data_IF_412506468222
#
_entry.id   IF_412506468222
#
_cell.length_a   1.000
_cell.length_b   1.000
_cell.length_c   1.000
_cell.angle_alpha   90.00
_cell.angle_beta   90.00
_cell.angle_gamma   90.00
#
_symmetry.space_group_name_H-M   'P 1'
#
loop_
_entity.id
_entity.type
_entity.pdbx_description
1 polymer ?
#
# COMPACT_ATOMS: atom_id res chain seq x y z
N UNK A 1 0.97 -24.47 -14.16
CA UNK A 1 0.06 -22.88 -14.29
C UNK A 1 -1.37 -23.51 -14.40
N UNK A 2 -2.22 -22.82 -13.13
CA UNK A 2 -3.43 -22.85 -12.74
C UNK A 2 -4.50 -22.73 -14.32
N UNK A 3 -5.06 -23.21 -15.10
CA UNK A 3 -5.97 -22.50 -16.16
C UNK A 3 -6.68 -21.19 -15.40
N UNK A 4 -7.15 -20.22 -15.83
CA UNK A 4 -8.03 -18.97 -15.44
C UNK A 4 -9.11 -19.87 -16.37
N UNK A 5 -10.27 -20.05 -15.10
CA UNK A 5 -11.08 -20.76 -15.62
C UNK A 5 -12.26 -19.36 -14.30
N UNK A 6 -13.72 -19.77 -15.11
CA UNK A 6 -14.64 -18.66 -14.61
C UNK A 6 -14.94 -19.96 -13.59
N UNK A 7 -15.34 -18.51 -12.06
CA UNK A 7 -15.78 -19.62 -10.80
C UNK A 7 -17.50 -19.80 -10.89
N UNK A 8 -17.67 -19.09 -12.18
CA UNK A 8 -19.28 -19.86 -12.27
C UNK A 8 -19.65 -20.36 -13.82
N UNK A 9 -20.95 -21.00 -13.89
CA UNK A 9 -20.72 -21.25 -15.13
C UNK A 9 -21.69 -20.36 -15.79
N UNK A 10 -22.41 -20.69 -17.20
CA UNK A 10 -23.07 -20.14 -17.99
C UNK A 10 -24.25 -19.75 -17.12
N UNK A 11 -24.89 -20.96 -17.32
CA UNK A 11 -26.08 -21.26 -16.75
C UNK A 11 -26.51 -20.42 -15.75
N UNK A 12 -25.52 -20.46 -14.58
CA UNK A 12 -25.81 -19.63 -13.13
C UNK A 12 -25.71 -18.05 -13.51
N UNK A 13 -25.00 -17.78 -14.16
CA UNK A 13 -25.07 -16.45 -15.20
C UNK A 13 -25.94 -16.00 -15.00
N UNK A 14 -26.24 -16.69 -16.24
CA UNK A 14 -28.30 -16.20 -16.58
C UNK A 14 -29.21 -16.18 -15.63
N UNK A 15 -28.94 -17.12 -15.08
CA UNK A 15 -30.20 -17.30 -13.91
C UNK A 15 -29.78 -16.10 -12.73
N UNK A 16 -28.87 -15.74 -12.18
CA UNK A 16 -28.27 -14.45 -12.05
C UNK A 16 -28.80 -12.86 -12.54
N UNK A 17 -28.70 -12.95 -13.58
CA UNK A 17 -29.09 -11.90 -14.57
C UNK A 17 -30.56 -11.86 -14.98
N UNK A 18 -31.44 -13.14 -14.55
CA UNK A 18 -32.68 -12.81 -14.22
C UNK A 18 -33.28 -12.35 -13.28
N UNK A 19 -32.34 -12.33 -12.13
CA UNK A 19 -32.82 -12.01 -10.85
C UNK A 19 -32.24 -10.63 -10.62
N UNK A 20 -31.45 -9.78 -11.24
CA UNK A 20 -30.79 -8.74 -11.01
C UNK A 20 -30.45 -8.14 -12.27
N UNK A 21 -30.69 -6.78 -12.41
CA UNK A 21 -30.43 -5.91 -13.82
C UNK A 21 -29.03 -5.95 -13.93
N UNK A 22 -29.12 -6.13 -15.04
CA UNK A 22 -27.43 -5.65 -15.61
C UNK A 22 -26.90 -4.02 -16.84
N UNK A 23 -25.74 -3.89 -16.07
CA UNK A 23 -24.41 -4.53 -15.96
C UNK A 23 -24.34 -4.81 -14.67
N UNK A 24 -23.82 -6.18 -13.74
CA UNK A 24 -23.56 -6.33 -12.45
C UNK A 24 -22.52 -6.71 -11.81
N UNK A 25 -21.53 -6.58 -11.09
CA UNK A 25 -20.66 -7.08 -10.67
C UNK A 25 -20.76 -8.13 -9.63
N UNK A 26 -19.58 -9.47 -9.81
CA UNK A 26 -19.77 -10.49 -9.56
C UNK A 26 -18.49 -10.55 -8.41
N UNK A 27 -18.81 -10.86 -7.47
CA UNK A 27 -17.49 -10.94 -6.23
C UNK A 27 -17.47 -12.75 -6.08
N UNK A 28 -16.46 -13.37 -6.01
CA UNK A 28 -15.94 -14.50 -5.57
C UNK A 28 -15.73 -14.41 -4.04
N UNK A 29 -16.59 -14.34 -2.93
CA UNK A 29 -15.69 -14.58 -1.74
C UNK A 29 -14.91 -15.29 -0.83
N UNK A 30 -15.10 -16.84 -1.85
CA UNK A 30 -14.12 -17.88 -1.44
C UNK A 30 -12.44 -17.66 -2.10
N UNK A 31 -12.65 -17.30 -3.35
CA UNK A 31 -11.58 -16.57 -4.13
C UNK A 31 -10.60 -15.46 -3.73
N UNK A 32 -11.72 -14.65 -2.79
CA UNK A 32 -11.24 -13.48 -2.35
C UNK A 32 -10.29 -13.30 -0.74
N UNK A 33 -10.79 -14.52 -0.16
CA UNK A 33 -10.22 -14.96 0.79
C UNK A 33 -8.94 -16.20 1.21
N UNK A 34 -9.25 -17.13 -0.38
CA UNK A 34 -8.50 -17.64 -0.44
C UNK A 34 -6.85 -17.29 -0.79
N UNK A 35 -6.86 -15.64 -1.88
CA UNK A 35 -5.85 -14.98 -1.99
C UNK A 35 -5.31 -14.66 -0.95
N UNK A 36 -6.22 -13.61 -0.01
CA UNK A 36 -5.32 -13.33 0.91
C UNK A 36 -4.70 -13.91 2.06
N UNK A 37 -5.36 -15.25 2.32
CA UNK A 37 -4.50 -16.33 2.57
C UNK A 37 -3.18 -17.00 2.26
N UNK A 38 -3.21 -16.97 0.56
CA UNK A 38 -2.11 -17.00 0.22
C UNK A 38 -0.97 -16.37 0.14
N UNK A 39 -1.13 -15.15 0.24
CA UNK A 39 -0.54 -13.77 0.43
C UNK A 39 0.49 -14.06 1.48
N UNK A 40 -0.64 -14.46 3.01
CA UNK A 40 -0.70 -14.42 4.06
C UNK A 40 0.63 -15.43 4.62
N UNK A 41 0.07 -16.81 3.45
CA UNK A 41 1.13 -18.07 3.90
C UNK A 41 2.45 -17.57 3.57
N UNK A 42 2.37 -16.90 2.26
CA UNK A 42 4.05 -16.73 1.51
C UNK A 42 4.83 -15.85 2.78
N UNK A 43 4.33 -14.94 3.67
CA UNK A 43 5.31 -14.55 4.31
C UNK A 43 5.46 -14.63 5.51
N UNK A 44 4.45 -15.57 6.30
CA UNK A 44 4.26 -16.36 7.80
C UNK A 44 5.56 -16.85 8.12
N UNK A 45 6.64 -16.63 7.51
CA UNK A 45 8.51 -16.54 7.84
C UNK A 45 8.68 -15.02 8.75
N UNK A 46 7.92 -14.27 8.46
CA UNK A 46 7.98 -12.98 9.06
C UNK A 46 7.03 -12.48 10.09
N UNK A 47 6.91 -13.10 11.48
CA UNK A 47 5.68 -12.83 11.89
C UNK A 47 5.44 -11.13 12.33
N UNK A 48 5.97 -10.01 11.95
CA UNK A 48 5.64 -8.98 11.77
C UNK A 48 4.72 -8.58 10.46
N UNK A 49 5.18 -9.55 9.44
CA UNK A 49 4.29 -9.18 8.14
C UNK A 49 2.55 -9.25 8.34
N UNK A 50 1.86 -7.89 7.62
CA UNK A 50 1.17 -7.64 7.69
C UNK A 50 0.57 -6.89 6.15
N UNK A 51 -0.38 -7.87 5.23
CA UNK A 51 -0.85 -7.38 4.08
C UNK A 51 -1.83 -6.45 4.09
N UNK A 52 -1.42 -5.29 3.69
CA UNK A 52 -2.42 -3.78 3.84
C UNK A 52 -2.98 -3.91 1.95
N UNK A 53 -4.70 -4.22 1.96
CA UNK A 53 -4.95 -3.90 1.01
C UNK A 53 -5.34 -2.61 0.54
N UNK A 54 -5.03 -2.35 -0.81
CA UNK A 54 -5.17 -0.90 -1.25
C UNK A 54 -6.62 -0.57 -1.47
N UNK A 55 -7.06 0.28 -0.55
CA UNK A 55 -8.73 0.10 -0.70
C UNK A 55 -8.84 0.72 -2.30
N UNK A 56 -8.07 1.90 -3.04
CA UNK A 56 -8.26 1.94 -4.47
C UNK A 56 -8.81 1.06 -5.46
N UNK A 57 -8.02 0.27 -5.25
CA UNK A 57 -8.80 -1.43 -5.87
C UNK A 57 -10.15 -1.54 -5.92
N UNK A 58 -10.88 -1.52 -5.12
CA UNK A 58 -11.95 -1.85 -4.62
C UNK A 58 -12.71 -1.36 -3.52
N UNK A 59 -12.73 -0.33 -3.69
CA UNK A 59 -13.67 0.27 -2.05
C UNK A 59 -15.05 0.27 -1.69
N UNK A 60 -14.95 -1.56 -1.62
CA UNK A 60 -16.23 -2.01 -1.08
C UNK A 60 -16.42 -2.22 0.75
N UNK A 61 -17.22 -1.46 1.43
CA UNK A 61 -17.30 -1.97 2.98
C UNK A 61 -17.07 -3.81 2.76
N UNK A 62 -17.68 -4.43 2.06
CA UNK A 62 -18.53 -5.60 2.23
C UNK A 62 -16.82 -6.92 2.05
N UNK A 63 -16.47 -6.02 0.90
CA UNK A 63 -14.80 -7.10 0.76
C UNK A 63 -13.68 -5.99 1.95
N UNK A 64 -13.95 -5.39 2.10
CA UNK A 64 -12.87 -4.40 2.72
C UNK A 64 -13.09 -5.48 4.42
N UNK A 65 -14.11 -5.64 4.72
CA UNK A 65 -15.01 -6.45 6.09
C UNK A 65 -14.61 -7.70 6.00
N UNK A 66 -14.84 -8.65 4.14
CA UNK A 66 -13.77 -10.14 4.51
C UNK A 66 -12.19 -9.77 4.63
N UNK A 67 -11.87 -8.59 3.99
CA UNK A 67 -10.38 -9.11 4.46
C UNK A 67 -9.83 -8.44 5.91
N UNK A 68 -10.00 -8.02 6.18
CA UNK A 68 -10.18 -7.57 7.60
C UNK A 68 -10.67 -8.86 8.62
N UNK A 69 -11.58 -9.72 8.07
CA UNK A 69 -11.60 -11.10 9.00
C UNK A 69 -10.31 -12.24 8.11
N UNK A 70 -9.84 -11.99 7.30
CA UNK A 70 -8.72 -12.80 7.04
C UNK A 70 -7.26 -11.76 7.62
N UNK A 71 -7.46 -10.78 8.38
CA UNK A 71 -6.20 -10.37 9.08
C UNK A 71 -5.51 -8.88 8.10
N UNK A 72 -6.19 -8.90 7.03
CA UNK A 72 -5.94 -7.68 6.30
C UNK A 72 -5.75 -6.37 7.05
N UNK A 73 -4.86 -5.65 6.98
CA UNK A 73 -4.61 -4.14 7.29
C UNK A 73 -5.75 -3.29 5.84
N UNK A 74 -5.31 -1.81 5.42
CA UNK A 74 -5.80 -1.14 4.71
C UNK A 74 -5.20 0.01 4.43
N UNK A 75 -4.54 0.24 3.28
CA UNK A 75 -4.08 1.05 2.79
C UNK A 75 -5.02 2.10 1.86
N UNK A 76 -4.84 3.21 2.68
CA UNK A 76 -6.07 4.34 2.03
C UNK A 76 -5.07 5.64 1.62
N UNK A 77 -6.12 6.01 0.33
CA UNK A 77 -5.38 7.61 0.14
C UNK A 77 -6.09 8.62 -0.33
N UNK A 78 -7.40 8.62 0.65
CA UNK A 78 -8.20 9.47 1.10
C UNK A 78 -9.09 9.46 2.30
N UNK A 79 -9.43 10.97 2.65
CA UNK A 79 -10.46 10.65 3.59
C UNK A 79 -11.85 9.95 3.41
N UNK A 80 -12.43 9.66 1.96
CA UNK A 80 -13.47 8.59 1.80
C UNK A 80 -13.01 7.45 2.34
N UNK A 81 -11.97 7.01 1.76
CA UNK A 81 -11.25 5.17 1.90
C UNK A 81 -11.01 5.16 3.72
N UNK A 82 -10.50 6.13 4.25
CA UNK A 82 -10.07 6.46 5.70
C UNK A 82 -11.55 6.22 6.41
N UNK A 83 -12.53 6.68 5.89
CA UNK A 83 -13.73 6.69 6.93
C UNK A 83 -14.23 5.66 7.00
N UNK A 84 -14.09 4.53 5.36
CA UNK A 84 -15.01 3.09 5.05
C UNK A 84 -14.03 2.56 5.96
N UNK A 85 -12.70 2.28 5.85
CA UNK A 85 -11.98 1.77 6.83
C UNK A 85 -12.06 1.56 8.29
N UNK A 86 -12.21 2.53 8.81
CA UNK A 86 -13.01 3.01 9.95
C UNK A 86 -14.27 2.12 10.83
N UNK A 87 -14.99 2.96 9.58
CA UNK A 87 -16.42 2.40 9.52
C UNK A 87 -16.58 0.86 9.70
N UNK A 88 -15.43 -0.05 8.60
CA UNK A 88 -15.37 -1.60 8.71
C UNK A 88 -14.55 -1.97 9.87
N UNK A 89 -14.11 -1.27 10.41
CA UNK A 89 -13.58 -1.22 11.98
C UNK A 89 -11.91 -1.82 12.18
N UNK A 90 -11.56 -1.09 11.32
CA UNK A 90 -10.01 -1.36 11.04
C UNK A 90 -9.48 -0.34 11.91
N UNK A 91 -8.35 -0.62 12.35
CA UNK A 91 -8.06 0.49 13.67
C UNK A 91 -6.24 0.82 13.36
N UNK A 92 -5.69 2.04 13.87
CA UNK A 92 -4.65 2.62 13.92
C UNK A 92 -3.63 1.95 13.28
N UNK A 93 -2.50 1.40 13.47
CA UNK A 93 -1.79 0.46 12.46
C UNK A 93 -2.12 -0.35 11.75
N UNK A 94 -3.42 -0.57 12.06
CA UNK A 94 -4.28 -1.27 10.30
C UNK A 94 -4.53 -1.11 9.60
N UNK A 95 -4.37 0.63 9.45
CA UNK A 95 -4.73 1.22 8.05
C UNK A 95 -3.41 2.36 8.26
N UNK A 96 -2.51 1.82 6.52
CA UNK A 96 -1.88 2.79 6.40
C UNK A 96 -2.50 4.02 5.71
N UNK A 97 -1.77 5.15 5.59
CA UNK A 97 -2.47 6.32 4.53
C UNK A 97 -1.09 6.83 3.71
N UNK A 98 -1.62 6.52 2.36
CA UNK A 98 -0.60 6.99 1.48
C UNK A 98 -0.96 7.78 0.19
N UNK A 99 -0.79 9.19 0.29
CA UNK A 99 -1.34 10.28 -0.06
C UNK A 99 -0.17 11.23 -0.81
N UNK A 100 -0.67 11.90 -1.97
CA UNK A 100 0.63 12.91 -2.31
C UNK A 100 0.00 14.53 -2.70
N UNK A 101 -0.93 14.45 -2.65
CA UNK A 101 -1.65 15.30 -2.53
C UNK A 101 -2.57 15.45 -1.56
N UNK A 102 -2.54 15.49 -0.15
CA UNK A 102 -2.90 15.73 1.13
C UNK A 102 -3.95 16.72 1.55
N UNK A 103 -5.23 17.23 1.50
CA UNK A 103 -5.90 17.78 2.01
C UNK A 103 -5.40 17.93 3.75
N UNK A 104 -5.74 19.10 4.24
CA UNK A 104 -6.09 19.00 6.02
C UNK A 104 -6.73 18.46 6.39
N UNK A 105 -7.72 18.15 6.05
CA UNK A 105 -8.89 17.08 6.88
C UNK A 105 -8.65 15.76 6.52
N UNK A 106 -7.79 15.30 5.42
CA UNK A 106 -7.17 14.11 5.18
C UNK A 106 -5.70 13.41 6.44
N UNK A 107 -5.50 14.16 6.66
CA UNK A 107 -4.16 14.48 7.56
C UNK A 107 -5.04 15.00 9.11
N UNK A 108 -6.06 15.20 8.87
CA UNK A 108 -6.59 15.48 10.42
C UNK A 108 -7.62 14.44 10.58
N UNK A 109 -8.05 13.46 10.10
CA UNK A 109 -8.71 12.55 10.28
C UNK A 109 -7.92 11.76 10.26
N UNK A 110 -6.72 11.27 9.35
CA UNK A 110 -5.87 10.16 9.74
C UNK A 110 -5.21 10.26 11.47
N UNK A 111 -4.46 12.00 11.64
CA UNK A 111 -4.45 11.90 12.88
C UNK A 111 -5.57 11.58 13.97
N UNK A 112 -6.39 11.51 14.21
CA UNK A 112 -7.98 11.70 14.85
C UNK A 112 -8.07 10.04 15.05
N UNK A 113 -7.85 9.01 13.79
CA UNK A 113 -8.07 7.43 13.94
C UNK A 113 -6.95 6.78 14.56
N UNK A 114 -5.67 7.79 14.38
CA UNK A 114 -4.26 7.23 14.81
C UNK A 114 -3.84 6.41 14.06
N UNK A 115 -3.75 6.26 12.60
CA UNK A 115 -3.13 5.61 11.59
C UNK A 115 -1.97 5.90 11.33
N UNK A 116 -1.13 5.13 10.95
CA UNK A 116 0.02 5.12 10.36
C UNK A 116 0.15 6.23 8.74
N UNK A 117 0.91 7.05 9.26
CA UNK A 117 0.97 7.84 7.78
C UNK A 117 2.22 7.85 6.99
N UNK A 118 1.95 7.60 6.01
CA UNK A 118 3.03 7.45 4.63
C UNK A 118 3.20 8.80 4.16
N UNK A 119 4.48 9.79 4.28
CA UNK A 119 4.30 11.09 3.46
C UNK A 119 5.11 10.93 2.41
N UNK A 120 4.30 11.61 1.08
CA UNK A 120 4.98 11.34 -0.24
C UNK A 120 6.00 12.42 -0.82
N UNK A 121 6.14 13.22 0.07
CA UNK A 121 6.74 14.92 0.16
C UNK A 121 7.12 15.33 1.17
N UNK A 122 8.86 15.91 0.85
CA UNK A 122 9.61 16.70 1.78
C UNK A 122 8.47 17.47 2.79
N UNK A 123 7.71 18.71 1.89
CA UNK A 123 6.78 19.38 2.62
C UNK A 123 5.35 19.04 3.50
N UNK A 124 5.41 17.64 3.22
CA UNK A 124 3.86 17.04 3.81
C UNK A 124 4.60 17.10 5.40
N UNK A 125 6.33 17.59 5.98
CA UNK A 125 6.47 17.40 7.20
C UNK A 125 5.74 18.51 8.29
N UNK A 126 6.19 20.09 6.93
CA UNK A 126 5.52 21.06 7.73
C UNK A 126 4.45 21.13 7.45
N UNK A 127 3.56 20.88 6.08
CA UNK A 127 2.07 21.09 6.25
C UNK A 127 1.14 20.13 7.20
N UNK A 128 1.67 18.99 7.58
CA UNK A 128 1.16 17.88 8.41
C UNK A 128 1.23 18.59 10.05
N UNK A 129 2.20 18.99 10.68
CA UNK A 129 2.86 19.71 11.63
C UNK A 129 1.62 20.82 11.77
N UNK A 130 1.62 21.38 10.63
CA UNK A 130 0.83 22.78 10.78
C UNK A 130 -0.95 22.72 10.51
N UNK A 131 -1.08 21.50 10.20
CA UNK A 131 -2.72 20.66 9.83
C UNK A 131 -3.34 20.06 11.63
N UNK A 132 -2.25 19.32 11.65
CA UNK A 132 -2.64 18.47 13.22
C UNK A 132 -1.39 18.35 13.75
N UNK A 133 -0.71 17.08 14.16
CA UNK A 133 0.62 16.81 14.66
C UNK A 133 1.36 16.39 14.30
N UNK A 134 2.43 15.81 14.47
CA UNK A 134 3.82 14.49 14.07
C UNK A 134 3.23 13.57 15.03
N UNK A 135 2.97 12.18 14.75
CA UNK A 135 2.96 11.34 15.66
C UNK A 135 4.09 10.75 16.14
N UNK A 136 4.38 9.53 16.55
CA UNK A 136 5.34 8.87 16.94
C UNK A 136 6.58 7.93 15.77
N UNK A 137 5.14 7.51 15.21
CA UNK A 137 5.03 6.97 13.82
C UNK A 137 4.98 7.19 12.90
N UNK A 138 6.12 7.86 11.97
CA UNK A 138 5.86 8.26 10.20
C UNK A 138 6.43 7.09 9.46
N UNK A 139 6.03 6.85 8.14
CA UNK A 139 6.68 6.55 7.31
C UNK A 139 6.96 7.66 5.88
N UNK A 140 7.82 7.11 5.18
CA UNK A 140 8.23 8.46 3.88
C UNK A 140 8.29 6.90 2.95
N UNK A 141 7.75 7.80 1.46
CA UNK A 141 7.93 7.29 0.43
C UNK A 141 9.12 7.23 -0.19
N UNK A 142 9.60 7.04 -0.50
CA UNK A 142 11.19 6.31 -1.25
C UNK A 142 10.88 6.61 -2.91
N UNK A 143 11.45 7.98 -3.43
CA UNK A 143 11.86 7.89 -4.64
C UNK A 143 13.18 7.18 -5.12
N UNK A 144 13.91 6.15 -5.80
CA UNK A 144 14.96 6.12 -5.91
C UNK A 144 15.05 6.28 -7.44
N UNK A 145 14.59 7.55 -8.18
CA UNK A 145 14.70 8.11 -9.44
C UNK A 145 15.42 7.23 -10.52
N UNK A 146 15.39 7.45 -11.49
CA UNK A 146 16.55 6.71 -13.03
C UNK A 146 15.31 5.91 -13.37
N UNK A 147 15.62 4.93 -14.08
CA UNK A 147 14.95 4.04 -14.78
C UNK A 147 15.22 2.68 -13.94
N UNK A 148 14.26 2.43 -13.00
CA UNK A 148 14.07 0.34 -12.87
C UNK A 148 13.78 -0.16 -13.94
N UNK A 149 14.86 -0.75 -14.35
CA UNK A 149 15.03 -0.64 -15.63
C UNK A 149 14.29 -2.78 -15.33
N UNK A 150 13.74 -3.10 -14.69
CA UNK A 150 12.94 -3.98 -14.43
C UNK A 150 10.79 -3.87 -14.62
N UNK A 151 10.61 -2.79 -14.78
CA UNK A 151 9.43 -1.86 -15.43
C UNK A 151 8.86 -2.47 -16.47
N UNK A 152 7.94 -3.32 -16.25
CA UNK A 152 6.99 -3.56 -17.18
C UNK A 152 6.51 -1.79 -18.14
N UNK A 153 6.66 -1.89 -19.12
CA UNK A 153 5.83 -0.43 -19.68
C UNK A 153 4.55 0.17 -19.23
N UNK A 154 4.50 -0.36 -17.99
CA UNK A 154 2.41 0.10 -17.70
C UNK A 154 2.46 1.39 -16.59
N UNK A 155 4.22 1.80 -15.75
CA UNK A 155 4.35 3.03 -15.46
C UNK A 155 5.54 3.72 -15.89
N UNK A 156 4.83 4.77 -16.26
CA UNK A 156 6.16 6.20 -16.37
C UNK A 156 7.41 6.45 -15.58
N UNK A 157 8.53 6.60 -15.81
CA UNK A 157 10.18 6.54 -15.10
C UNK A 157 9.95 7.22 -13.89
N UNK A 158 10.28 6.37 -12.98
CA UNK A 158 10.08 6.61 -11.30
C UNK A 158 10.96 8.10 -11.03
N UNK A 159 11.62 8.33 -11.77
CA UNK A 159 12.09 9.96 -11.88
C UNK A 159 11.90 11.16 -12.02
N UNK A 160 10.98 11.04 -12.95
CA UNK A 160 9.62 12.05 -13.23
C UNK A 160 8.45 11.77 -13.16
N UNK A 161 8.05 10.75 -12.02
CA UNK A 161 7.15 10.65 -11.57
C UNK A 161 7.26 11.56 -10.01
N UNK A 162 6.21 12.14 -10.22
CA UNK A 162 5.38 13.34 -8.87
C UNK A 162 5.88 12.90 -7.47
N UNK A 163 5.99 11.43 -7.19
CA UNK A 163 5.60 10.82 -6.11
C UNK A 163 6.82 10.05 -5.15
N UNK A 164 7.03 10.52 -3.98
CA UNK A 164 8.42 10.16 -3.06
C UNK A 164 9.27 11.16 -2.89
N UNK A 165 10.09 10.61 -1.50
CA UNK A 165 11.42 11.86 -1.49
C UNK A 165 12.61 11.22 -1.99
N UNK A 166 13.04 11.93 -2.72
CA UNK A 166 14.76 11.79 -3.47
C UNK A 166 15.43 10.85 -2.26
N UNK A 167 17.11 10.61 -2.69
CA UNK A 167 17.81 9.62 -1.64
C UNK A 167 17.95 11.22 -0.68
N UNK A 168 18.58 12.21 -1.16
CA UNK A 168 18.61 13.47 -0.61
C UNK A 168 17.99 13.45 0.44
N UNK A 169 16.77 13.82 -0.06
CA UNK A 169 15.10 14.19 0.69
C UNK A 169 14.74 13.07 2.03
N UNK A 170 15.19 11.91 1.42
CA UNK A 170 14.96 11.04 2.66
C UNK A 170 16.04 11.38 3.66
N UNK A 171 17.32 12.19 3.71
CA UNK A 171 17.82 12.00 5.01
C UNK A 171 17.92 13.36 5.51
N UNK A 172 17.28 14.26 4.53
CA UNK A 172 17.16 15.39 5.15
C UNK A 172 15.38 15.31 6.19
N UNK A 173 14.60 14.67 5.77
CA UNK A 173 13.24 14.34 5.94
C UNK A 173 13.41 13.28 7.51
N UNK A 174 14.17 12.26 7.27
CA UNK A 174 14.55 11.68 9.07
C UNK A 174 15.33 12.53 9.99
N UNK A 175 15.96 13.55 9.73
CA UNK A 175 16.84 14.37 10.43
C UNK A 175 15.38 15.38 11.20
N UNK A 176 14.67 15.39 9.79
CA UNK A 176 13.50 16.81 10.14
C UNK A 176 12.34 16.67 11.24
N UNK A 177 11.85 14.97 11.43
CA UNK A 177 11.41 14.18 11.94
C UNK A 177 11.79 13.68 13.02
N UNK A 178 13.26 13.22 13.24
CA UNK A 178 13.62 13.23 14.61
C UNK A 178 13.84 14.20 15.37
N UNK A 179 13.93 15.74 15.36
CA UNK A 179 14.36 16.71 15.65
C UNK A 179 12.66 17.25 16.32
N UNK A 180 11.24 16.44 14.82
CA UNK A 180 10.31 16.87 15.60
C UNK A 180 9.35 15.84 16.47
N UNK A 181 10.28 14.95 16.91
CA UNK A 181 10.54 13.80 18.29
C UNK A 181 9.73 12.50 17.37
N UNK A 182 9.73 11.96 16.39
CA UNK A 182 9.60 11.07 15.84
C UNK A 182 10.68 9.65 16.38
N UNK A 183 9.66 8.69 16.84
CA UNK A 183 10.69 7.61 17.42
C UNK A 183 11.17 6.52 16.15
N UNK A 184 9.68 6.40 15.61
CA UNK A 184 9.38 4.94 14.72
C UNK A 184 8.92 5.26 13.23
N UNK A 185 10.65 4.63 12.63
CA UNK A 185 10.94 5.14 11.14
C UNK A 185 9.98 3.87 9.94
N UNK A 186 8.93 4.36 9.34
CA UNK A 186 8.32 3.05 8.10
C UNK A 186 9.73 3.84 6.79
N UNK A 187 9.69 2.68 5.79
CA UNK A 187 10.32 3.37 4.93
C UNK A 187 8.88 2.32 3.27
N UNK A 188 8.71 3.16 2.81
CA UNK A 188 8.05 2.63 1.73
C UNK A 188 8.22 2.91 0.21
N UNK A 189 8.34 2.04 -0.87
CA UNK A 189 8.64 2.76 -2.17
C UNK A 189 7.20 1.67 -3.06
N UNK A 190 6.58 2.25 -4.64
CA UNK A 190 5.93 1.58 -4.93
C UNK A 190 6.60 2.08 -6.84
N UNK A 191 7.08 1.13 -7.05
CA UNK A 191 7.80 1.37 -8.65
C UNK A 191 7.68 0.48 -9.89
N UNK A 192 6.32 -0.07 -9.91
CA UNK A 192 6.12 -0.75 -10.65
C UNK A 192 4.52 -1.34 -10.51
N UNK A 193 3.10 -1.38 -11.40
CA UNK A 193 2.12 -2.04 -11.13
C UNK A 193 1.88 -3.43 -12.19
N UNK A 194 1.74 -4.84 -11.67
CA UNK A 194 0.97 -5.72 -12.55
C UNK A 194 2.65 -6.86 -12.73
N UNK A 195 3.53 -6.27 -12.43
CA UNK A 195 4.31 -7.14 -12.51
C UNK A 195 4.16 -8.51 -12.02
N UNK A 196 4.85 -9.38 -13.40
CA UNK A 196 4.81 -11.05 -13.49
C UNK A 196 6.08 -11.46 -13.13
N UNK A 197 6.98 -10.47 -12.81
CA UNK A 197 8.63 -11.60 -12.85
C UNK A 197 8.37 -11.67 -11.79
N UNK A 198 9.46 -12.76 -11.29
CA UNK A 198 9.88 -12.51 -9.93
C UNK A 198 11.15 -12.05 -9.19
N UNK A 199 11.59 -11.33 -9.74
CA UNK A 199 12.66 -10.31 -9.54
C UNK A 199 12.42 -9.15 -9.10
N UNK A 200 11.29 -8.77 -8.86
CA UNK A 200 10.58 -7.44 -8.95
C UNK A 200 11.39 -7.17 -7.26
N UNK A 201 10.31 -7.81 -6.99
CA UNK A 201 10.41 -7.92 -5.09
C UNK A 201 11.73 -8.31 -4.15
N UNK A 202 12.72 -9.41 -5.04
CA UNK A 202 14.09 -9.15 -4.46
C UNK A 202 14.66 -8.05 -4.64
N UNK A 203 14.34 -7.32 -5.99
CA UNK A 203 15.23 -6.41 -5.87
C UNK A 203 14.87 -5.04 -5.35
N UNK A 204 13.66 -4.69 -5.55
CA UNK A 204 13.38 -3.50 -4.49
C UNK A 204 13.43 -3.57 -3.00
N UNK A 205 13.57 -5.22 -2.72
CA UNK A 205 13.70 -5.04 -1.14
C UNK A 205 15.20 -4.93 -1.37
N UNK A 206 16.00 -5.19 -1.97
CA UNK A 206 17.59 -4.99 -2.01
C UNK A 206 18.03 -3.58 -1.56
N UNK A 207 16.93 -2.62 -2.39
CA UNK A 207 17.43 -1.08 -2.77
C UNK A 207 16.71 -0.68 -0.94
N UNK A 208 15.64 -1.12 -0.57
CA UNK A 208 15.01 -0.63 0.16
C UNK A 208 15.85 -1.01 1.89
N UNK A 209 16.65 -1.82 2.17
CA UNK A 209 16.94 -2.48 2.72
C UNK A 209 18.51 -1.95 2.72
N UNK A 210 19.08 -1.58 1.77
CA UNK A 210 20.41 -0.85 1.43
C UNK A 210 20.13 0.70 2.35
N UNK A 211 19.00 0.98 1.84
CA UNK A 211 18.61 3.23 2.01
C UNK A 211 18.42 2.62 3.57
N UNK A 212 17.60 1.69 3.45
CA UNK A 212 17.36 1.79 5.55
C UNK A 212 18.74 1.84 6.58
N UNK A 213 19.68 1.21 6.14
CA UNK A 213 20.79 0.93 6.74
C UNK A 213 21.46 2.42 6.61
N UNK A 214 21.81 2.86 5.10
CA UNK A 214 22.30 3.94 4.94
C UNK A 214 21.35 5.30 6.22
N UNK A 215 20.48 5.45 6.11
CA UNK A 215 19.79 6.77 6.54
C UNK A 215 19.82 6.10 8.48
N UNK A 216 19.89 5.10 8.25
CA UNK A 216 19.99 4.69 9.91
C UNK A 216 21.70 5.12 10.76
N UNK A 217 22.33 4.64 9.28
CA UNK A 217 24.21 5.23 9.85
C UNK A 217 23.87 7.00 9.89
N UNK A 218 23.33 7.65 9.14
CA UNK A 218 23.64 8.87 8.41
C UNK A 218 22.72 9.58 9.73
N UNK A 219 21.60 9.45 9.87
CA UNK A 219 20.24 10.15 10.90
C UNK A 219 20.38 9.59 12.30
N UNK A 220 20.84 8.10 12.93
CA UNK A 220 20.55 7.52 13.86
C UNK A 220 18.80 7.24 14.23
N UNK A 221 18.29 7.05 13.09
CA UNK A 221 16.83 6.92 12.83
C UNK A 221 16.02 5.34 13.43
N UNK A 222 15.68 4.95 14.39
CA UNK A 222 15.25 3.65 13.88
C UNK A 222 14.24 3.28 13.32
N UNK A 223 14.70 2.42 12.21
CA UNK A 223 13.35 2.18 11.23
C UNK A 223 12.85 0.95 11.59
N UNK A 224 11.47 0.80 11.75
CA UNK A 224 11.35 -0.14 12.27
C UNK A 224 10.28 -0.85 11.15
N UNK A 225 10.13 -0.91 10.06
CA UNK A 225 9.16 -1.78 9.01
C UNK A 225 9.81 -0.53 7.85
N UNK A 226 9.68 -1.77 6.30
CA UNK A 226 10.15 -1.45 5.11
C UNK A 226 8.83 -2.19 4.45
N UNK A 227 7.99 -1.31 4.03
CA UNK A 227 6.88 -1.43 3.11
C UNK A 227 6.87 -1.41 1.60
N UNK A 228 7.05 -3.37 1.48
CA UNK A 228 7.31 -3.47 -0.35
C UNK A 228 6.33 -2.92 -1.10
N UNK A 229 4.87 -2.91 -0.71
CA UNK A 229 4.21 -2.31 -1.69
C UNK A 229 2.93 -3.29 -2.08
N UNK A 230 2.30 -2.78 -3.25
CA UNK A 230 1.43 -3.66 -3.88
C UNK A 230 2.57 -3.91 -5.62
N UNK A 231 1.66 -4.20 -6.28
CA UNK A 231 2.04 -4.59 -7.98
C UNK A 231 2.17 -6.31 -7.97
N UNK A 232 2.17 -6.67 -7.73
CA UNK A 232 1.77 -7.88 -7.89
C UNK A 232 1.10 -8.39 -8.63
N UNK A 233 1.16 -9.05 -10.18
CA UNK A 233 0.15 -8.66 -10.93
C UNK A 233 -0.52 -10.22 -11.20
N UNK A 234 -1.40 -10.17 -11.86
CA UNK A 234 -2.52 -11.56 -12.62
C UNK A 234 -2.46 -11.56 -13.87
N UNK A 235 -3.04 -12.83 -13.91
CA UNK A 235 -3.18 -12.91 -15.42
C UNK A 235 -4.19 -12.08 -15.85
N UNK A 236 -4.50 -11.40 -16.99
CA UNK A 236 -6.20 -10.94 -17.37
C UNK A 236 -6.23 -11.86 -18.47
N UNK A 237 -5.76 -12.74 -18.59
CA UNK A 237 -6.06 -13.50 -20.05
C UNK A 237 -5.49 -15.10 -20.01
N UNK A 238 -6.59 -15.97 -20.08
CA UNK A 238 -5.59 -17.39 -19.90
C UNK A 238 -4.40 -17.82 -20.26
N UNK A 239 -4.10 -17.42 -21.07
CA UNK A 239 -2.49 -17.49 -21.67
C UNK A 239 -1.61 -16.96 -20.99
N UNK A 240 -2.31 -16.05 -20.30
CA UNK A 240 -0.83 -15.15 -18.97
C UNK A 240 -0.57 -16.44 -18.10
N UNK A 241 0.88 -15.53 -17.55
CA UNK A 241 1.67 -16.45 -16.53
C UNK A 241 0.80 -16.19 -14.96
#
# INVERSE_FOLDING_TARGET
MAKKIPFVTKEQLENIASQYATPFYLYDEAGIRKTARLVNQAFSWNKGFKEYFAVKATPNPSILKILHEEGCGADCSSYTELLMSDAVGFKESEIMFSSNATPAEDFQLARKLNVTINLDDITHIDFLEKVADIPETISCRYNPGGHFAIANNIMDNPGDAKYGLTRPQMTEAYKKLLAKGVKHFGMHAFLASNTVTNDYYPELARILFQVAVELKEETGAHIEFINLSGGIGIAYKPDQP
#
